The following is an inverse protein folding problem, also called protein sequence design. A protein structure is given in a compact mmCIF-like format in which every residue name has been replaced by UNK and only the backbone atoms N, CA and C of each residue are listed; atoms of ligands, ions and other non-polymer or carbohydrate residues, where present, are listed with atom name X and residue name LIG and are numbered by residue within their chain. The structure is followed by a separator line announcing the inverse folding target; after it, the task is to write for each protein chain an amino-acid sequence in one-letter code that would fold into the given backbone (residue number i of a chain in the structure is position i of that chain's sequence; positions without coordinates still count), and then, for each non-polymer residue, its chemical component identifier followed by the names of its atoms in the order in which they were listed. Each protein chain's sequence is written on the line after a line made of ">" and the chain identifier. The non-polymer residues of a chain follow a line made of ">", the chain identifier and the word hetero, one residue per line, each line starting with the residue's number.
data_IF_960074967550
#
_entry.id   IF_960074967550
#
_cell.length_a   1.000
_cell.length_b   1.000
_cell.length_c   1.000
_cell.angle_alpha   90.00
_cell.angle_beta   90.00
_cell.angle_gamma   90.00
#
_symmetry.space_group_name_H-M   'P 1'
#
loop_
_entity.id
_entity.type
_entity.pdbx_description
1 polymer ?
#
# COMPACT_ATOMS: atom_id res chain seq x y z
N UNK A 1 -7.08 -11.47 2.22
CA UNK A 1 -5.76 -12.34 1.36
C UNK A 1 -6.80 -12.75 0.35
N UNK A 2 -5.68 -12.92 -1.10
CA UNK A 2 -6.40 -13.48 -2.74
C UNK A 2 -6.01 -14.78 -2.26
N UNK A 3 -6.84 -15.59 -3.28
CA UNK A 3 -6.83 -16.95 -3.08
C UNK A 3 -5.29 -17.40 -3.68
N UNK A 4 -4.93 -16.60 -4.44
CA UNK A 4 -3.28 -17.26 -4.99
C UNK A 4 -2.44 -16.25 -4.19
N UNK A 5 -2.54 -16.28 -2.71
CA UNK A 5 -1.66 -15.54 -2.12
C UNK A 5 -0.24 -16.46 -1.64
N UNK A 6 1.23 -16.30 -2.14
CA UNK A 6 1.54 -15.02 -1.61
C UNK A 6 1.96 -14.52 -3.46
N UNK A 7 1.53 -15.29 -4.20
CA UNK A 7 1.29 -14.56 -6.27
C UNK A 7 0.93 -13.22 -6.02
N UNK A 8 0.06 -12.66 -5.29
CA UNK A 8 -0.68 -11.40 -4.84
C UNK A 8 -0.88 -10.83 -3.71
N UNK A 9 -0.61 -9.49 -3.61
CA UNK A 9 -0.70 -9.12 -1.85
C UNK A 9 -2.11 -9.35 -1.84
N UNK A 10 -2.47 -9.44 0.01
CA UNK A 10 -3.45 -8.73 0.54
C UNK A 10 -4.12 -7.57 0.13
N UNK A 11 -4.95 -7.24 0.51
CA UNK A 11 -5.79 -5.75 0.53
C UNK A 11 -6.20 -5.80 2.23
N UNK A 12 -5.66 -4.07 2.38
CA UNK A 12 -5.62 -3.51 4.37
C UNK A 12 -6.39 -2.50 3.62
N UNK A 13 -7.73 -2.49 4.64
CA UNK A 13 -8.16 -1.63 4.94
C UNK A 13 -8.50 -1.13 6.46
N UNK A 14 -8.15 0.16 7.12
CA UNK A 14 -8.75 0.06 8.40
C UNK A 14 -10.33 0.09 8.45
N UNK A 15 -10.93 -0.05 9.80
CA UNK A 15 -11.85 -0.47 10.08
C UNK A 15 -12.28 1.13 10.45
N UNK A 16 -11.42 1.60 11.48
CA UNK A 16 -11.63 2.87 12.31
C UNK A 16 -11.72 4.05 11.13
N UNK A 17 -12.39 5.10 11.41
CA UNK A 17 -12.00 6.07 10.53
C UNK A 17 -10.17 7.03 10.89
N UNK A 18 -10.00 7.31 10.10
CA UNK A 18 -8.54 7.71 9.53
C UNK A 18 -8.22 8.82 8.47
N UNK A 19 -7.63 9.91 8.67
CA UNK A 19 -7.46 10.85 7.59
C UNK A 19 -5.71 10.46 7.72
N UNK A 20 -5.42 10.59 6.67
CA UNK A 20 -4.20 10.21 5.58
C UNK A 20 -4.25 10.11 4.18
N UNK A 21 -3.18 11.31 3.83
CA UNK A 21 -2.83 10.75 2.36
C UNK A 21 -2.89 9.18 1.38
N UNK A 22 -2.16 8.45 1.89
CA UNK A 22 -2.46 7.41 1.50
C UNK A 22 -3.12 6.74 1.91
N UNK A 23 -4.24 6.63 2.34
CA UNK A 23 -5.05 6.07 2.94
C UNK A 23 -7.13 6.33 2.68
N UNK A 24 -7.68 5.58 1.50
CA UNK A 24 -9.07 6.46 0.85
C UNK A 24 -9.97 6.58 1.61
N UNK A 25 -11.17 6.98 1.44
CA UNK A 25 -12.29 7.34 2.27
C UNK A 25 -13.23 6.12 2.97
N UNK A 26 -13.19 5.65 2.34
CA UNK A 26 -13.01 4.06 2.37
C UNK A 26 -12.33 3.50 3.74
N UNK A 27 -11.11 3.71 3.80
CA UNK A 27 -10.32 3.67 4.55
C UNK A 27 -9.15 2.28 3.84
N UNK A 28 -8.95 2.45 2.83
CA UNK A 28 -7.99 1.32 1.80
C UNK A 28 -7.03 1.94 1.98
N UNK A 29 -5.88 0.99 2.39
CA UNK A 29 -4.31 1.67 2.31
C UNK A 29 -3.52 1.45 0.52
N UNK A 30 -3.06 2.28 0.75
CA UNK A 30 -2.81 3.07 -0.99
C UNK A 30 -1.06 2.74 -0.96
N UNK A 31 -0.49 1.84 -1.11
CA UNK A 31 1.54 1.79 -0.98
C UNK A 31 1.65 0.42 -1.55
N UNK A 32 3.09 1.14 -1.90
CA UNK A 32 3.71 0.32 -3.66
C UNK A 32 3.80 -1.29 -3.03
N UNK A 33 3.84 -2.14 -1.68
CA UNK A 33 4.25 -3.02 -1.36
C UNK A 33 2.75 -3.70 -1.09
N UNK A 34 1.45 -3.12 -1.50
CA UNK A 34 0.36 -3.72 -1.70
C UNK A 34 -0.12 -3.75 -3.12
N UNK A 35 0.65 -3.53 -3.98
CA UNK A 35 0.45 -3.06 -5.87
C UNK A 35 0.71 -4.31 -6.44
N UNK A 36 -0.22 -4.44 -7.35
CA UNK A 36 0.52 -5.98 -7.88
C UNK A 36 1.46 -5.76 -8.68
N UNK A 37 2.24 -7.11 -8.51
CA UNK A 37 4.02 -7.90 -8.88
C UNK A 37 3.97 -7.25 -10.40
N UNK A 38 5.20 -6.89 -10.72
CA UNK A 38 5.75 -6.25 -12.11
C UNK A 38 5.93 -4.91 -12.37
N UNK A 39 5.97 -4.34 -13.53
CA UNK A 39 6.42 -3.28 -13.84
C UNK A 39 5.29 -1.73 -13.79
N UNK A 40 5.52 -0.67 -12.89
CA UNK A 40 4.70 0.23 -12.72
C UNK A 40 4.29 0.94 -14.49
N UNK A 41 3.06 0.60 -14.62
CA UNK A 41 2.54 1.49 -15.84
C UNK A 41 2.92 3.26 -15.77
N UNK A 42 3.27 3.42 -15.06
CA UNK A 42 3.55 4.91 -15.60
C UNK A 42 5.27 4.86 -14.87
N UNK A 43 5.38 4.25 -14.40
CA UNK A 43 7.11 3.57 -14.06
C UNK A 43 7.39 4.65 -12.60
N UNK A 44 6.56 5.25 -12.09
CA UNK A 44 6.91 6.00 -10.64
C UNK A 44 7.13 4.70 -9.83
N UNK A 45 7.30 3.43 -9.89
CA UNK A 45 7.35 2.47 -8.79
C UNK A 45 8.41 1.49 -9.52
N UNK A 46 9.62 0.96 -8.99
CA UNK A 46 10.67 -0.45 -9.11
C UNK A 46 9.46 -1.33 -9.17
N UNK A 47 9.81 -2.08 -9.95
CA UNK A 47 9.39 -3.88 -9.13
C UNK A 47 9.64 -4.12 -8.15
N UNK A 48 10.95 -3.83 -7.57
CA UNK A 48 11.35 -4.15 -6.33
C UNK A 48 10.60 -3.09 -4.91
N UNK A 49 10.12 -2.06 -5.38
CA UNK A 49 9.39 -1.68 -4.34
C UNK A 49 7.84 -2.19 -4.19
N UNK A 50 7.50 -3.12 -5.44
CA UNK A 50 5.96 -3.51 -5.18
C UNK A 50 6.27 -5.23 -4.49
N UNK A 51 4.57 -5.68 -4.79
CA UNK A 51 4.56 -7.04 -4.07
C UNK A 51 5.77 -7.71 -4.71
N UNK A 52 5.72 -8.20 -3.99
CA UNK A 52 6.57 -9.67 -3.93
C UNK A 52 6.71 -10.60 -2.57
N UNK A 53 6.33 -12.14 -3.78
CA UNK A 53 6.16 -13.40 -2.53
C UNK A 53 6.80 -13.47 -1.46
N UNK A 54 7.74 -12.96 -1.15
CA UNK A 54 8.52 -12.96 -0.04
C UNK A 54 8.16 -12.10 1.21
N UNK A 55 7.67 -10.93 0.95
CA UNK A 55 6.87 -10.12 1.79
C UNK A 55 6.04 -11.40 3.03
N UNK A 56 5.69 -10.19 4.20
CA UNK A 56 4.81 -11.24 4.93
C UNK A 56 3.95 -10.00 5.64
N UNK A 57 3.06 -10.68 6.12
CA UNK A 57 2.02 -9.42 7.14
C UNK A 57 3.09 -8.54 7.90
N UNK A 58 4.08 -9.40 8.38
CA UNK A 58 4.80 -8.37 9.29
C UNK A 58 5.76 -7.13 8.33
N UNK A 59 6.13 -7.46 7.01
CA UNK A 59 6.69 -6.70 6.64
C UNK A 59 5.77 -5.33 6.04
N UNK A 60 4.27 -6.12 5.70
CA UNK A 60 3.29 -5.17 5.46
C UNK A 60 2.98 -3.85 6.32
N UNK A 61 2.82 -4.48 7.44
CA UNK A 61 2.63 -4.14 8.98
C UNK A 61 3.42 -3.03 9.31
N UNK A 62 5.30 -3.34 9.30
CA UNK A 62 6.14 -2.23 9.09
C UNK A 62 6.56 -0.97 7.92
N UNK A 63 5.84 -0.81 6.82
CA UNK A 63 5.50 -0.41 6.15
C UNK A 63 3.82 0.51 6.06
N UNK A 64 3.33 0.12 6.98
CA UNK A 64 2.53 0.77 7.23
C UNK A 64 2.71 1.75 8.42
N UNK A 65 3.47 0.91 9.41
CA UNK A 65 3.89 2.37 10.42
C UNK A 65 4.53 3.37 10.01
N UNK A 66 5.39 2.67 8.95
CA UNK A 66 6.54 3.72 8.09
C UNK A 66 5.50 4.99 7.72
N UNK A 67 4.45 4.43 6.94
CA UNK A 67 3.67 5.51 6.20
C UNK A 67 2.93 6.03 6.96
N UNK A 68 2.42 5.57 8.38
CA UNK A 68 2.15 6.59 9.71
C UNK A 68 2.71 7.32 9.70
N UNK A 69 3.94 7.33 10.28
CA UNK A 69 5.15 8.31 10.91
C UNK A 69 5.59 9.40 9.61
N UNK A 70 5.85 9.08 8.11
CA UNK A 70 5.98 9.51 6.90
C UNK A 70 4.84 9.67 5.70
N UNK A 71 4.46 10.49 5.72
CA UNK A 71 3.09 10.83 4.43
C UNK A 71 3.86 10.45 3.18
N UNK A 72 3.76 10.28 2.17
CA UNK A 72 3.79 9.60 0.66
C UNK A 72 2.71 11.03 -0.29
N UNK A 73 3.30 11.89 -0.37
CA UNK A 73 2.16 12.99 -1.31
C UNK A 73 2.41 12.74 -2.69
N UNK A 74 3.36 11.83 -3.14
CA UNK A 74 3.72 11.60 -4.46
C UNK A 74 2.47 11.20 -5.21
N UNK A 75 1.60 10.29 -4.76
CA UNK A 75 0.39 9.16 -5.29
C UNK A 75 -0.01 9.04 -3.95
N UNK A 76 -1.16 10.25 -4.00
CA UNK A 76 -1.82 10.05 -2.43
C UNK A 76 -3.35 9.54 -2.79
N UNK A 77 -3.94 8.47 -2.07
CA UNK A 77 -5.23 7.96 -2.18
C UNK A 77 -6.36 9.08 -1.58
N UNK A 78 -5.78 9.68 -0.75
CA UNK A 78 -6.56 11.09 -0.45
C UNK A 78 -6.37 12.37 -0.62
N UNK A 79 -7.02 12.61 -1.83
CA UNK A 79 -6.29 14.25 -2.48
C UNK A 79 -6.37 15.48 -1.48
N UNK A 80 -7.85 14.87 -0.53
CA UNK A 80 -7.66 16.29 0.20
C UNK A 80 -7.17 16.10 1.55
N UNK A 81 -6.36 15.14 2.23
CA UNK A 81 -5.81 14.65 3.16
C UNK A 81 -3.79 15.27 2.51
N UNK A 82 -3.30 15.45 1.36
CA UNK A 82 -2.40 15.48 0.74
C UNK A 82 -1.88 17.19 1.14
#
# INVERSE_FOLDING_TARGET
>A
FPIDYPQRPPKMRFVSKIWHPNIDTDGNVCISILHEPGDDRYGYEKPEERWLPVHTVETILLSVISMLADPNYESPANVDAA
#
